data_IF_567558123919
#
_entry.id   IF_567558123919
#
_cell.length_a   1.000
_cell.length_b   1.000
_cell.length_c   1.000
_cell.angle_alpha   90.00
_cell.angle_beta   90.00
_cell.angle_gamma   90.00
#
_symmetry.space_group_name_H-M   'P 1'
#
loop_
_entity.id
_entity.type
_entity.pdbx_description
1 polymer ?
#
# COMPACT_ATOMS: atom_id res chain seq x y z
N UNK A 1 -23.08 -8.65 10.26
CA UNK A 1 -22.83 -7.18 10.01
C UNK A 1 -21.18 -7.18 9.66
N UNK A 2 -20.97 -7.48 8.39
CA UNK A 2 -19.25 -7.34 8.37
C UNK A 2 -18.93 -6.18 7.45
N UNK A 3 -18.22 -5.13 7.66
CA UNK A 3 -18.19 -4.61 6.66
C UNK A 3 -17.80 -2.71 7.32
N UNK A 4 -17.34 -2.37 8.06
CA UNK A 4 -16.50 -1.26 8.32
C UNK A 4 -15.52 -0.97 7.58
N UNK A 5 -16.30 -0.24 6.59
CA UNK A 5 -14.64 0.52 5.60
C UNK A 5 -13.91 1.15 6.39
N UNK A 6 -13.11 0.51 7.37
CA UNK A 6 -12.86 1.48 8.05
C UNK A 6 -11.19 2.33 7.04
N UNK A 7 -11.55 4.10 6.28
CA UNK A 7 -11.18 4.90 6.09
C UNK A 7 -9.73 4.61 6.42
N UNK A 8 -9.00 4.11 6.26
CA UNK A 8 -7.13 4.21 7.68
C UNK A 8 -6.34 4.20 6.78
N UNK A 9 -5.67 4.91 6.98
CA UNK A 9 -4.06 5.37 6.42
C UNK A 9 -3.65 3.82 5.82
N UNK A 10 -3.38 4.37 5.14
CA UNK A 10 -2.45 2.91 4.81
C UNK A 10 -1.29 2.70 5.27
N UNK A 11 -0.70 3.88 5.68
CA UNK A 11 0.95 4.26 6.13
C UNK A 11 0.44 3.69 7.84
N UNK A 12 -0.06 4.64 8.55
CA UNK A 12 -0.18 4.94 9.74
C UNK A 12 -0.73 4.16 10.13
N UNK A 13 -2.25 3.45 9.77
CA UNK A 13 -3.20 3.27 10.22
C UNK A 13 -4.20 3.68 10.82
N UNK A 14 -4.28 5.30 11.03
CA UNK A 14 -4.86 6.17 11.61
C UNK A 14 -6.39 5.71 10.91
N UNK A 15 -7.62 6.20 11.90
CA UNK A 15 -9.01 6.27 11.54
C UNK A 15 -8.76 7.32 10.54
N UNK A 16 -9.36 7.52 9.26
CA UNK A 16 -9.85 8.96 8.86
C UNK A 16 -10.86 9.15 8.46
N UNK A 17 -11.55 10.08 8.57
CA UNK A 17 -12.84 10.39 8.10
C UNK A 17 -12.88 11.14 6.19
N UNK A 18 -11.50 11.89 6.55
CA UNK A 18 -11.25 12.48 4.90
C UNK A 18 -9.85 12.27 4.90
N UNK A 19 -9.00 11.74 4.06
CA UNK A 19 -7.93 11.79 3.30
C UNK A 19 -7.95 11.31 1.83
N UNK A 20 -6.54 11.76 1.31
CA UNK A 20 -6.07 12.08 0.39
C UNK A 20 -6.39 10.39 -0.21
N UNK A 21 -6.64 9.95 -1.26
CA UNK A 21 -7.21 8.96 -1.95
C UNK A 21 -6.58 8.97 -3.07
N UNK A 22 -5.56 7.96 -2.99
CA UNK A 22 -4.85 7.50 -4.94
C UNK A 22 -4.47 6.55 -5.09
N UNK A 23 -4.63 5.76 -6.60
CA UNK A 23 -3.97 4.55 -6.59
C UNK A 23 -2.59 4.17 -6.53
N UNK A 24 -2.46 3.53 -5.82
CA UNK A 24 -0.58 3.05 -5.86
C UNK A 24 -0.52 1.82 -5.46
N UNK A 25 0.64 1.52 -6.36
CA UNK A 25 1.16 0.39 -6.09
C UNK A 25 1.09 -0.42 -4.98
N UNK A 26 0.68 -1.65 -4.30
CA UNK A 26 0.75 -2.51 -3.17
C UNK A 26 1.78 -4.13 -3.14
N UNK A 27 2.63 -3.93 -2.45
CA UNK A 27 3.75 -4.89 -2.52
C UNK A 27 2.86 -6.56 -2.47
N UNK A 28 3.06 -7.27 -3.10
CA UNK A 28 2.44 -8.43 -2.80
C UNK A 28 2.02 -8.50 -3.95
N UNK A 29 1.18 -7.61 -4.54
CA UNK A 29 0.18 -7.58 -5.71
C UNK A 29 0.19 -6.94 -6.87
N UNK A 30 -0.33 -7.35 -7.78
CA UNK A 30 -0.10 -6.61 -9.62
C UNK A 30 -1.35 -5.79 -9.63
N UNK A 31 -0.44 -4.60 -10.49
CA UNK A 31 -1.71 -3.46 -10.07
C UNK A 31 -1.71 -2.55 -9.36
N UNK A 32 -2.23 -1.61 -9.70
CA UNK A 32 -2.25 -0.42 -8.33
C UNK A 32 -3.50 -0.58 -7.90
N UNK A 33 -3.67 0.10 -6.64
CA UNK A 33 -5.09 0.08 -5.67
C UNK A 33 -5.20 1.20 -5.25
N UNK A 34 -6.16 1.51 -5.20
CA UNK A 34 -7.14 2.55 -4.20
C UNK A 34 -6.31 2.87 -2.63
N UNK A 35 -6.07 3.78 -2.28
CA UNK A 35 -5.32 3.67 -0.92
C UNK A 35 -5.73 4.87 -0.32
N UNK A 36 -6.13 5.38 1.31
CA UNK A 36 -6.09 6.61 1.87
C UNK A 36 -5.08 7.17 2.01
N UNK A 37 -4.82 8.22 2.83
CA UNK A 37 -3.25 8.56 2.93
C UNK A 37 -3.96 9.67 4.50
N UNK A 38 -3.33 10.10 4.98
CA UNK A 38 -3.35 11.25 6.04
C UNK A 38 -3.13 12.56 5.34
N UNK A 39 -1.89 12.71 4.39
CA UNK A 39 -1.63 13.58 3.79
C UNK A 39 -0.41 13.11 2.77
N UNK A 40 0.26 14.11 1.91
CA UNK A 40 1.26 13.56 0.83
C UNK A 40 2.00 13.33 1.15
N UNK A 41 2.70 13.35 2.30
CA UNK A 41 4.00 12.92 3.12
C UNK A 41 3.59 11.44 3.38
N UNK A 42 3.09 10.71 3.76
CA UNK A 42 1.99 9.15 3.85
C UNK A 42 2.14 8.86 2.64
N UNK A 43 2.08 9.27 1.71
CA UNK A 43 1.55 9.03 0.11
C UNK A 43 3.15 8.93 -0.16
N UNK A 44 4.10 9.65 -0.17
CA UNK A 44 5.19 9.47 -0.91
C UNK A 44 6.42 8.40 -0.03
N UNK A 45 6.29 8.59 1.36
CA UNK A 45 7.14 7.70 2.00
C UNK A 45 6.04 6.07 1.89
N UNK A 46 4.82 5.81 1.90
CA UNK A 46 4.43 4.50 1.38
C UNK A 46 5.04 3.91 -0.35
N UNK A 47 4.68 5.25 -0.96
CA UNK A 47 5.49 4.67 -2.21
C UNK A 47 6.83 4.33 -2.13
N UNK A 48 7.92 4.63 -1.36
CA UNK A 48 9.11 4.56 -1.67
C UNK A 48 9.39 3.37 -0.96
N UNK A 49 8.34 2.67 0.37
CA UNK A 49 8.57 1.94 0.77
C UNK A 49 8.52 0.60 0.33
N UNK A 50 7.20 0.54 -0.65
CA UNK A 50 6.52 -0.37 -1.94
C UNK A 50 7.74 -0.35 -2.71
N UNK A 51 7.86 0.81 -3.65
CA UNK A 51 9.25 0.50 -4.38
C UNK A 51 10.27 0.01 -3.80
N UNK A 52 10.92 0.60 -2.58
CA UNK A 52 12.34 -0.70 -2.21
C UNK A 52 11.94 -1.98 -2.16
N UNK A 53 11.08 -2.43 -1.01
CA UNK A 53 9.97 -3.43 -1.27
C UNK A 53 10.22 -4.44 -2.42
N UNK A 54 9.46 -3.81 -3.24
CA UNK A 54 9.62 -4.78 -4.94
C UNK A 54 10.73 -4.68 -5.34
N UNK A 55 11.83 -3.82 -5.35
CA UNK A 55 13.39 -4.15 -5.68
C UNK A 55 13.96 -5.06 -5.37
N UNK A 56 13.66 -5.04 -3.58
CA UNK A 56 14.38 -6.17 -2.57
C UNK A 56 13.71 -6.93 -2.59
N UNK A 57 12.58 -7.53 -3.53
CA UNK A 57 11.94 -8.88 -3.80
C UNK A 57 13.25 -9.50 -4.13
N UNK A 58 13.94 -10.08 -3.23
CA UNK A 58 14.22 -11.72 -3.26
C UNK A 58 13.15 -12.41 -4.41
N UNK A 59 13.31 -12.81 -5.17
CA UNK A 59 12.52 -13.96 -6.20
C UNK A 59 12.39 -15.01 -5.15
N UNK A 60 10.78 -15.11 -4.42
CA UNK A 60 10.69 -15.77 -3.42
C UNK A 60 10.90 -17.27 -4.11
N UNK A 61 11.53 -18.22 -3.02
CA UNK A 61 12.03 -19.30 -3.31
C UNK A 61 11.24 -20.31 -4.37
N UNK A 62 9.73 -19.57 -4.67
CA UNK A 62 8.89 -20.45 -5.36
C UNK A 62 9.07 -19.97 -7.11
N UNK A 63 9.40 -18.83 -6.70
CA UNK A 63 9.69 -18.46 -8.89
C UNK A 63 10.82 -18.47 -9.36
N UNK A 64 11.76 -20.03 -8.40
CA UNK A 64 12.77 -20.05 -8.92
C UNK A 64 12.95 -21.62 -10.07
N UNK A 65 11.12 -22.19 -9.86
CA UNK A 65 11.40 -23.09 -10.46
C UNK A 65 10.61 -23.13 -12.03
N UNK A 66 10.89 -22.46 -12.14
CA UNK A 66 10.50 -22.15 -14.41
C UNK A 66 11.70 -22.98 -14.62
#
# INVERSE_FOLDING_TARGET
MLGRSSKECALCKNKLEKGIQEEVEVYGKVGKFRKIFCNEEHLKIYIKRTEALMKTRRTCASCKLR
#
